data_IF_629938595230
#
_entry.id   IF_629938595230
#
_cell.length_a   1.000
_cell.length_b   1.000
_cell.length_c   1.000
_cell.angle_alpha   90.00
_cell.angle_beta   90.00
_cell.angle_gamma   90.00
#
_symmetry.space_group_name_H-M   'P 1'
#
loop_
_entity.id
_entity.type
_entity.pdbx_description
1 polymer ?
#
# COMPACT_ATOMS: atom_id res chain seq x y z
N UNK A 1 0.68 28.18 -0.86
CA UNK A 1 1.52 27.22 -2.33
C UNK A 1 0.48 26.42 -2.43
N UNK A 2 -0.31 25.66 -2.93
CA UNK A 2 -0.98 24.14 -2.75
C UNK A 2 -0.06 23.38 -2.87
N UNK A 3 0.36 22.54 -1.62
CA UNK A 3 1.06 21.25 -1.53
C UNK A 3 0.38 20.83 -1.37
N UNK A 4 -1.24 20.33 -1.63
CA UNK A 4 -1.95 19.52 -1.37
C UNK A 4 -2.15 17.83 -2.25
N UNK A 5 -0.88 17.40 -2.79
CA UNK A 5 -0.49 16.68 -3.79
C UNK A 5 -0.14 15.29 -2.98
N UNK A 6 -0.06 15.46 -1.43
CA UNK A 6 1.36 14.31 -1.21
C UNK A 6 0.78 13.32 -0.95
N UNK A 7 -0.95 12.85 -1.03
CA UNK A 7 -1.31 11.95 -0.36
C UNK A 7 -1.63 10.88 -1.74
N UNK A 8 -2.05 11.85 -2.74
CA UNK A 8 -2.12 11.28 -4.23
C UNK A 8 -0.76 10.67 -4.67
N UNK A 9 -0.20 11.25 -4.06
CA UNK A 9 1.78 10.83 -4.28
C UNK A 9 1.99 9.13 -4.15
N UNK A 10 1.35 9.60 -2.59
CA UNK A 10 1.52 8.05 -1.81
C UNK A 10 0.59 6.82 -2.47
N UNK A 11 -0.55 7.54 -3.06
CA UNK A 11 -1.38 6.22 -3.70
C UNK A 11 -0.27 5.88 -4.61
N UNK A 12 -0.19 6.80 -5.91
CA UNK A 12 0.72 6.52 -7.08
C UNK A 12 2.13 5.57 -6.25
N UNK A 13 2.91 5.90 -5.63
CA UNK A 13 4.18 4.85 -5.26
C UNK A 13 3.44 3.64 -4.64
N UNK A 14 2.25 3.54 -3.91
CA UNK A 14 1.61 2.25 -3.77
C UNK A 14 1.43 1.22 -4.96
N UNK A 15 0.32 1.73 -6.07
CA UNK A 15 -0.12 1.38 -6.99
C UNK A 15 1.01 1.09 -8.14
N UNK A 16 2.10 1.82 -7.79
CA UNK A 16 3.48 1.05 -8.92
C UNK A 16 4.20 -0.08 -8.04
N UNK A 17 3.77 -0.29 -6.99
CA UNK A 17 4.42 -1.26 -5.97
C UNK A 17 3.49 -2.81 -6.37
N UNK A 18 2.15 -2.40 -6.02
CA UNK A 18 1.19 -3.41 -6.79
C UNK A 18 1.67 -4.01 -8.24
N UNK A 19 1.87 -3.05 -8.81
CA UNK A 19 2.02 -3.38 -10.57
C UNK A 19 3.12 -3.92 -10.53
N UNK A 20 4.26 -3.76 -9.83
CA UNK A 20 5.57 -4.87 -10.06
C UNK A 20 5.30 -6.33 -9.16
N UNK A 21 4.44 -6.61 -8.31
CA UNK A 21 4.42 -7.39 -7.59
C UNK A 21 3.16 -8.10 -8.74
N UNK A 22 2.51 -7.88 -9.28
CA UNK A 22 1.53 -8.09 -10.47
C UNK A 22 2.21 -8.88 -11.41
N UNK A 23 3.04 -8.02 -12.25
CA UNK A 23 4.22 -8.48 -13.01
C UNK A 23 4.94 -9.48 -13.04
N UNK A 24 5.46 -9.83 -12.05
CA UNK A 24 6.09 -10.89 -11.36
C UNK A 24 6.01 -12.48 -10.95
N UNK A 25 4.06 -12.11 -10.91
CA UNK A 25 3.26 -13.48 -10.54
C UNK A 25 2.65 -13.92 -12.17
N UNK A 26 2.90 -12.84 -13.24
CA UNK A 26 2.73 -13.01 -14.84
C UNK A 26 3.89 -13.48 -15.13
N UNK A 27 4.88 -13.72 -14.86
CA UNK A 27 6.41 -14.12 -15.69
C UNK A 27 6.78 -12.75 -16.55
N UNK A 28 6.23 -11.28 -16.27
CA UNK A 28 6.80 -10.11 -16.69
C UNK A 28 7.75 -9.47 -16.61
N UNK A 29 8.32 -9.66 -15.16
CA UNK A 29 8.98 -9.33 -13.96
C UNK A 29 10.23 -10.35 -12.75
N UNK A 30 10.73 -9.82 -12.51
CA UNK A 30 11.49 -10.49 -11.09
C UNK A 30 11.54 -9.82 -9.83
N UNK A 31 10.55 -8.92 -9.54
CA UNK A 31 10.26 -8.09 -8.59
C UNK A 31 9.72 -9.31 -7.15
N UNK A 32 10.81 -9.04 -6.29
CA UNK A 32 10.16 -10.50 -5.02
C UNK A 32 9.71 -9.85 -3.85
N UNK A 33 9.13 -8.12 -4.02
CA UNK A 33 8.83 -7.90 -2.83
C UNK A 33 9.63 -7.37 -1.78
N UNK A 34 8.90 -6.34 -0.94
CA UNK A 34 10.08 -5.93 -0.07
C UNK A 34 8.74 -5.67 1.32
N UNK A 35 9.54 -5.44 2.70
CA UNK A 35 9.78 -5.05 3.25
C UNK A 35 8.35 -3.96 3.68
N UNK A 36 6.86 -3.82 4.49
CA UNK A 36 6.19 -2.95 4.18
C UNK A 36 6.84 -1.82 4.83
N UNK A 37 7.72 -1.24 5.99
CA UNK A 37 8.91 -0.18 6.18
C UNK A 37 9.97 0.11 5.16
N UNK A 38 9.95 -0.91 4.45
CA UNK A 38 11.08 -0.97 3.41
C UNK A 38 10.69 -0.20 2.04
N UNK A 39 9.47 -0.22 1.87
CA UNK A 39 8.45 0.19 1.12
C UNK A 39 8.34 2.29 0.80
N UNK A 40 8.33 2.53 -0.55
CA UNK A 40 8.09 3.96 -0.54
C UNK A 40 6.95 4.51 0.76
N UNK A 41 6.23 3.69 0.30
CA UNK A 41 4.98 4.10 1.12
C UNK A 41 5.09 4.08 2.49
N UNK A 42 5.79 3.01 3.19
CA UNK A 42 6.18 2.45 4.30
C UNK A 42 6.96 4.01 4.78
N UNK A 43 8.12 4.03 4.13
CA UNK A 43 9.00 5.01 4.94
C UNK A 43 8.50 6.21 4.81
N UNK A 44 7.37 6.66 4.36
CA UNK A 44 6.32 7.80 4.49
C UNK A 44 5.84 7.43 5.94
N UNK A 45 4.83 6.43 5.86
CA UNK A 45 3.89 6.19 7.02
C UNK A 45 4.74 6.41 8.60
N UNK A 46 6.25 6.03 8.60
CA UNK A 46 7.09 6.28 9.68
C UNK A 46 7.90 7.27 9.56
N UNK A 47 7.92 8.13 9.14
CA UNK A 47 8.74 9.45 8.97
C UNK A 47 7.01 10.79 8.86
N UNK A 48 7.32 11.03 7.37
CA UNK A 48 6.29 12.34 7.51
C UNK A 48 4.96 12.48 7.64
N UNK A 49 4.22 10.96 7.25
CA UNK A 49 2.68 10.89 7.45
C UNK A 49 2.30 11.31 8.90
N UNK A 50 2.90 10.61 9.72
CA UNK A 50 1.99 10.90 11.30
C UNK A 50 2.16 12.78 11.63
N UNK A 51 3.23 13.47 10.70
CA UNK A 51 3.62 14.65 10.81
C UNK A 51 2.38 15.79 9.80
N UNK A 52 2.42 15.15 8.95
CA UNK A 52 1.57 15.67 7.57
C UNK A 52 0.23 15.65 8.13
N UNK A 53 -0.29 14.32 8.31
CA UNK A 53 -1.62 14.24 9.08
C UNK A 53 -1.91 15.20 10.04
N UNK A 54 -1.30 15.19 11.27
CA UNK A 54 -1.57 16.01 12.08
C UNK A 54 -1.63 17.45 12.13
N UNK A 55 -0.77 18.04 11.35
CA UNK A 55 -0.96 19.65 10.72
C UNK A 55 -2.47 19.83 9.81
N UNK A 56 -3.21 18.84 9.69
CA UNK A 56 -4.24 18.95 8.72
C UNK A 56 -5.61 19.09 10.34
N UNK A 57 -5.83 17.92 10.59
CA UNK A 57 -6.55 17.77 12.23
C UNK A 57 -6.34 16.66 12.93
N UNK A 58 -6.39 16.37 14.27
CA UNK A 58 -6.91 15.34 15.01
C UNK A 58 -7.56 14.14 13.92
N UNK A 59 -8.67 14.63 13.03
CA UNK A 59 -9.60 12.89 12.83
C UNK A 59 -8.56 12.61 11.53
N UNK A 60 -7.46 13.69 10.26
CA UNK A 60 -7.05 13.31 9.53
C UNK A 60 -5.68 12.19 10.22
N UNK A 61 -5.33 12.59 11.51
CA UNK A 61 -4.43 11.82 12.35
C UNK A 61 -5.37 10.29 12.06
N UNK A 62 -6.37 10.12 12.75
CA UNK A 62 -7.09 9.07 12.84
C UNK A 62 -6.99 8.41 11.80
N UNK A 63 -7.43 8.79 10.63
CA UNK A 63 -7.73 8.29 9.46
C UNK A 63 -6.61 7.65 8.87
N UNK A 64 -5.30 8.61 9.36
CA UNK A 64 -4.12 8.02 8.74
C UNK A 64 -3.74 6.56 9.85
N UNK A 65 -4.06 6.65 10.68
CA UNK A 65 -3.23 5.38 11.79
C UNK A 65 -4.41 4.30 10.65
N UNK A 66 -5.29 4.46 10.43
CA UNK A 66 -6.03 3.40 9.76
C UNK A 66 -5.12 2.98 8.83
N UNK A 67 -4.48 3.87 8.12
CA UNK A 67 -3.09 2.55 7.20
C UNK A 67 -2.55 1.74 7.47
N UNK A 68 -2.08 1.37 8.52
CA UNK A 68 -0.90 1.23 9.40
C UNK A 68 -1.03 -0.29 9.11
N UNK A 69 -2.05 -1.15 9.61
CA UNK A 69 -2.78 -1.97 9.75
C UNK A 69 -2.50 -2.89 8.13
N UNK A 70 -3.87 -2.26 6.98
CA UNK A 70 -3.93 -2.90 5.77
C UNK A 70 -2.85 -3.04 5.27
N UNK A 71 -1.60 -1.82 5.59
CA UNK A 71 -0.42 -1.50 4.83
C UNK A 71 0.20 -3.08 5.05
N UNK A 72 0.25 -3.71 6.64
CA UNK A 72 1.51 -4.64 6.97
C UNK A 72 0.70 -5.90 6.07
N UNK A 73 -0.59 -5.91 6.12
CA UNK A 73 -1.55 -6.87 5.82
C UNK A 73 -1.44 -7.00 3.85
N UNK A 74 -1.19 -6.30 3.53
CA UNK A 74 -1.17 -6.20 2.15
C UNK A 74 -0.12 -6.93 1.88
N UNK A 75 1.42 -6.27 2.39
CA UNK A 75 2.85 -6.71 2.28
C UNK A 75 2.71 -8.13 2.96
N UNK A 76 2.17 -8.70 4.10
CA UNK A 76 2.27 -10.16 3.80
C UNK A 76 1.15 -10.56 2.88
N UNK A 77 0.47 -10.32 2.27
CA UNK A 77 -0.42 -11.33 1.17
C UNK A 77 0.38 -11.27 -0.30
N UNK A 78 1.20 -10.17 0.03
CA UNK A 78 1.95 -9.99 -1.51
C UNK A 78 3.01 -10.96 -1.77
N UNK A 79 3.85 -11.31 -0.44
CA UNK A 79 5.16 -12.44 0.08
C UNK A 79 4.29 -13.76 -0.12
N UNK A 80 2.74 -13.93 0.30
CA UNK A 80 1.80 -15.54 0.31
C UNK A 80 1.64 -15.49 -1.36
N UNK A 81 1.58 -14.43 -1.70
CA UNK A 81 1.20 -14.76 -3.08
C UNK A 81 2.28 -15.17 -4.01
N UNK A 82 3.57 -14.50 -3.91
CA UNK A 82 5.61 -14.46 -4.69
C UNK A 82 5.30 -16.06 -3.83
N UNK A 83 5.35 -16.08 -2.56
CA UNK A 83 5.70 -17.92 -2.31
C UNK A 83 4.40 -19.21 -2.90
N UNK A 84 3.08 -19.33 -3.18
CA UNK A 84 2.30 -19.87 -3.73
C UNK A 84 3.13 -20.02 -5.56
N UNK A 85 3.63 -18.38 -5.77
CA UNK A 85 3.35 -18.82 -7.52
C UNK A 85 4.89 -19.73 -7.30
N UNK A 86 5.96 -19.31 -6.74
CA UNK A 86 7.39 -20.45 -6.52
C UNK A 86 7.33 -22.03 -6.67
N UNK A 87 5.74 -22.20 -5.06
CA UNK A 87 5.32 -23.80 -5.34
C UNK A 87 4.53 -24.10 -6.02
N UNK A 88 4.20 -23.31 -7.20
CA UNK A 88 3.17 -23.72 -8.23
C UNK A 88 1.71 -24.18 -7.80
N UNK A 89 1.55 -23.52 -6.71
CA UNK A 89 0.67 -23.28 -5.82
C UNK A 89 -0.78 -22.39 -6.25
N UNK A 90 -1.28 -22.63 -7.63
CA UNK A 90 -2.20 -21.46 -8.61
C UNK A 90 -3.40 -20.90 -7.28
N UNK A 91 -4.21 -21.69 -6.39
CA UNK A 91 -5.26 -21.63 -5.91
C UNK A 91 -4.98 -20.97 -4.60
N UNK A 92 -3.54 -20.74 -3.77
CA UNK A 92 -3.17 -20.20 -2.99
C UNK A 92 -2.68 -18.82 -3.80
N UNK A 93 -2.08 -18.93 -4.33
CA UNK A 93 -1.53 -17.27 -5.48
C UNK A 93 -2.85 -16.54 -5.81
N UNK A 94 -4.15 -17.23 -6.52
CA UNK A 94 -5.18 -16.34 -6.47
C UNK A 94 -5.74 -16.12 -5.37
N UNK A 95 -5.89 -16.48 -4.13
CA UNK A 95 -6.63 -16.28 -2.94
C UNK A 95 -5.77 -14.91 -2.61
N UNK A 96 -4.38 -15.21 -2.34
CA UNK A 96 -3.31 -14.43 -1.73
C UNK A 96 -3.33 -13.18 -2.71
N UNK A 97 -3.78 -13.16 -4.25
CA UNK A 97 -3.72 -11.79 -4.86
C UNK A 97 -5.40 -11.16 -4.54
N UNK A 98 -6.24 -12.34 -4.58
CA UNK A 98 -7.64 -11.46 -4.00
C UNK A 98 -7.54 -10.11 -2.68
N UNK A 99 -7.11 -10.79 -1.62
CA UNK A 99 -6.59 -10.53 -0.33
C UNK A 99 -5.81 -8.90 -0.89
N UNK A 100 -5.18 -9.47 -1.60
CA UNK A 100 -3.66 -8.43 -1.67
C UNK A 100 -4.49 -7.28 -2.33
N UNK A 101 -5.51 -7.31 -3.49
CA UNK A 101 -6.40 -6.47 -4.29
C UNK A 101 -7.60 -5.89 -2.99
N UNK A 102 -7.95 -6.41 -2.30
CA UNK A 102 -8.94 -6.25 -1.15
C UNK A 102 -7.92 -4.88 -0.57
N UNK A 103 -7.32 -5.40 0.64
CA UNK A 103 -6.17 -4.32 1.18
C UNK A 103 -5.80 -3.02 0.59
N UNK A 104 -4.85 -3.32 -0.78
CA UNK A 104 -4.99 -2.13 -2.04
C UNK A 104 -6.21 -0.99 -2.06
N UNK A 105 -7.12 -1.66 -2.29
CA UNK A 105 -8.21 -0.45 -2.31
C UNK A 105 -8.84 -0.09 -1.14
N UNK A 106 -8.66 -0.74 -0.09
CA UNK A 106 -8.94 0.13 1.57
C UNK A 106 -7.91 0.90 1.99
N UNK A 107 -6.17 0.86 1.41
CA UNK A 107 -5.13 1.83 1.10
C UNK A 107 -5.62 2.61 0.82
N UNK A 108 -5.84 2.83 -1.06
CA UNK A 108 -6.31 3.77 -1.52
C UNK A 108 -7.57 4.66 -0.97
N UNK A 109 -8.63 4.19 -0.63
CA UNK A 109 -9.69 4.50 0.12
C UNK A 109 -9.13 5.20 1.18
N UNK A 110 -8.26 5.33 2.07
CA UNK A 110 -8.39 6.37 3.10
C UNK A 110 -7.35 6.92 2.79
N UNK A 111 -6.34 7.22 1.78
CA UNK A 111 -5.12 8.25 1.07
C UNK A 111 -6.29 9.24 0.37
N UNK A 112 -7.37 8.51 -0.38
CA UNK A 112 -8.35 9.49 -1.26
C UNK A 112 -9.11 10.25 0.24
N UNK A 113 -9.29 9.47 1.03
CA UNK A 113 -10.22 10.29 2.33
C UNK A 113 -9.01 11.57 2.92
N UNK A 114 -8.19 11.40 3.22
CA UNK A 114 -7.35 11.62 3.43
C UNK A 114 -6.72 13.62 2.47
N UNK A 115 -7.07 13.12 1.21
CA UNK A 115 -6.83 13.86 0.20
C UNK A 115 -7.90 14.59 0.43
N UNK A 116 -9.08 14.15 0.55
CA UNK A 116 -10.26 15.20 0.63
C UNK A 116 -10.11 16.36 2.20
N UNK A 117 -9.32 15.77 3.34
CA UNK A 117 -9.54 16.58 4.32
C UNK A 117 -8.14 17.53 4.69
N UNK A 118 -7.24 17.98 3.35
CA UNK A 118 -6.34 18.80 3.12
C UNK A 118 -6.95 19.76 2.50
N UNK A 119 -8.04 19.46 1.82
CA UNK A 119 -8.99 20.64 0.77
C UNK A 119 -9.94 21.47 1.63
#
# INVERSE_FOLDING_TARGET
MNESAFFLRRMNDHVQYLGKIKATLEDKGDFQGTDHHSCKLGLWLDRDGPIESSAISTQARETFDQLLDPHECFHLASKQALACKVAGDRAGMENAMTEMFKLSNTLVNILMKLDGMDR
#
